data_IF_745013342159
#
_entry.id   IF_745013342159
#
_cell.length_a   1.000
_cell.length_b   1.000
_cell.length_c   1.000
_cell.angle_alpha   90.00
_cell.angle_beta   90.00
_cell.angle_gamma   90.00
#
_symmetry.space_group_name_H-M   'P 1'
#
loop_
_entity.id
_entity.type
_entity.pdbx_description
1 polymer ?
#
# COMPACT_ATOMS: atom_id res chain seq x y z
N UNK A 1 -11.47 13.02 4.63
CA UNK A 1 -12.10 12.16 5.41
C UNK A 1 -13.07 11.20 4.68
N UNK A 2 -12.80 10.20 4.12
CA UNK A 2 -14.30 9.83 3.64
C UNK A 2 -14.99 9.24 3.78
N UNK A 3 -16.32 9.75 3.03
CA UNK A 3 -18.17 9.46 4.15
C UNK A 3 -18.25 8.48 4.75
N UNK A 4 -17.48 7.06 4.04
CA UNK A 4 -17.76 5.42 4.48
C UNK A 4 -15.85 5.29 4.72
N UNK A 5 -15.87 4.34 5.58
CA UNK A 5 -14.92 3.52 5.82
C UNK A 5 -14.32 1.95 5.05
N UNK A 6 -13.08 1.97 4.65
CA UNK A 6 -12.61 1.88 3.62
C UNK A 6 -12.34 0.10 3.80
N UNK A 7 -12.11 -0.84 2.99
CA UNK A 7 -12.07 -1.74 2.93
C UNK A 7 -10.84 -2.17 3.46
N UNK A 8 -9.49 -1.72 3.77
CA UNK A 8 -8.40 -1.65 4.33
C UNK A 8 -8.28 -1.72 5.91
N UNK A 9 -9.66 -1.45 6.86
CA UNK A 9 -9.72 -1.46 7.91
C UNK A 9 -9.79 -2.70 8.80
N UNK A 10 -10.69 -3.70 7.97
CA UNK A 10 -10.99 -4.91 7.90
C UNK A 10 -9.09 -5.55 8.32
N UNK A 11 -8.30 -5.09 7.81
CA UNK A 11 -7.05 -5.49 8.30
C UNK A 11 -6.26 -4.76 9.26
N UNK A 12 -5.77 -3.44 9.31
CA UNK A 12 -5.11 -2.95 10.02
C UNK A 12 -5.95 -1.74 10.71
N UNK A 13 -7.51 -1.54 10.61
CA UNK A 13 -8.20 -1.18 11.37
C UNK A 13 -8.49 -1.95 13.01
N UNK A 14 -8.67 -3.27 12.91
CA UNK A 14 -8.64 -4.58 13.78
C UNK A 14 -7.81 -3.76 15.41
N UNK A 15 -8.52 -4.43 16.05
CA UNK A 15 -8.01 -4.07 17.96
C UNK A 15 -7.46 -5.67 18.31
N UNK A 16 -7.59 -6.50 17.58
CA UNK A 16 -7.41 -7.87 17.73
C UNK A 16 -5.99 -8.51 17.38
N UNK A 17 -5.71 -9.49 17.75
CA UNK A 17 -4.48 -10.46 17.51
C UNK A 17 -4.22 -10.47 16.04
N UNK A 18 -4.91 -10.31 14.99
CA UNK A 18 -5.17 -10.37 13.76
C UNK A 18 -4.54 -9.04 12.98
N UNK A 19 -5.26 -8.39 13.70
CA UNK A 19 -4.81 -6.43 13.06
C UNK A 19 -3.94 -6.29 13.54
N UNK A 20 -3.21 -6.90 14.78
CA UNK A 20 -1.87 -6.54 15.13
C UNK A 20 -0.54 -7.04 14.34
N UNK A 21 -0.88 -8.46 14.19
CA UNK A 21 0.26 -8.95 13.05
C UNK A 21 -0.21 -8.67 12.00
N UNK A 22 -1.13 -8.08 10.90
CA UNK A 22 -0.76 -7.39 9.62
C UNK A 22 -0.47 -6.30 9.66
N UNK A 23 -0.17 -5.24 10.81
CA UNK A 23 0.09 -4.36 11.30
C UNK A 23 1.87 -4.53 11.16
N UNK A 24 2.05 -5.62 11.87
CA UNK A 24 3.46 -6.31 12.27
C UNK A 24 4.12 -6.12 11.30
N UNK A 25 3.56 -7.00 10.38
CA UNK A 25 4.65 -7.11 8.96
C UNK A 25 4.72 -5.96 8.30
N UNK A 26 3.99 -5.24 7.98
CA UNK A 26 4.38 -4.28 7.34
C UNK A 26 5.12 -2.97 8.08
N UNK A 27 5.15 -2.91 9.57
CA UNK A 27 6.03 -2.44 10.05
C UNK A 27 7.35 -3.27 10.36
N UNK A 28 7.43 -4.16 9.89
CA UNK A 28 8.61 -4.86 9.42
C UNK A 28 9.84 -4.20 8.20
N UNK A 29 8.79 -4.28 7.33
CA UNK A 29 9.12 -3.29 5.92
C UNK A 29 9.54 -1.83 5.78
N UNK A 30 9.38 -1.30 7.19
CA UNK A 30 9.98 -0.22 7.35
C UNK A 30 8.57 1.24 7.74
N UNK A 31 6.93 0.63 7.66
CA UNK A 31 6.32 2.05 7.79
C UNK A 31 6.22 1.72 8.79
N UNK A 32 5.46 3.05 9.29
CA UNK A 32 5.38 3.46 10.74
C UNK A 32 4.10 3.55 10.86
N UNK A 33 3.29 3.89 12.25
CA UNK A 33 2.09 3.83 12.52
C UNK A 33 1.01 4.93 11.91
N UNK A 34 1.77 6.00 11.20
CA UNK A 34 1.18 6.94 10.88
C UNK A 34 0.61 6.94 9.20
N UNK A 35 0.27 4.98 8.55
CA UNK A 35 0.23 4.54 7.64
C UNK A 35 -0.91 3.59 8.19
N UNK A 36 -1.39 3.70 8.97
CA UNK A 36 -2.34 2.53 9.10
C UNK A 36 -3.98 3.64 10.08
N UNK A 37 -3.65 5.15 10.04
CA UNK A 37 -4.76 6.15 10.35
C UNK A 37 -6.16 6.04 9.85
N UNK A 38 -6.28 4.98 8.71
CA UNK A 38 -7.11 4.94 7.62
C UNK A 38 -7.03 5.86 6.47
N UNK A 39 -6.48 6.22 6.47
CA UNK A 39 -6.57 6.90 4.58
C UNK A 39 -6.35 5.36 3.95
N UNK A 40 -6.45 5.87 2.80
CA UNK A 40 -6.71 4.94 1.41
C UNK A 40 -5.10 4.08 1.29
N UNK A 41 -5.20 2.90 0.94
CA UNK A 41 -4.55 1.46 0.82
C UNK A 41 -4.53 1.82 -1.01
N UNK A 42 -3.08 1.79 -1.45
CA UNK A 42 -3.34 2.04 -2.89
C UNK A 42 -2.62 1.08 -3.29
N UNK A 43 -2.62 -0.43 -3.79
CA UNK A 43 -2.28 -1.25 -4.73
C UNK A 43 -1.49 -0.75 -5.88
N UNK A 44 -0.46 -0.64 -6.40
CA UNK A 44 0.04 -0.15 -7.65
C UNK A 44 0.40 -1.84 -8.24
N UNK A 45 -0.79 -2.28 -9.24
CA UNK A 45 -0.51 -3.21 -10.32
C UNK A 45 0.46 -2.83 -11.74
N UNK A 46 1.88 -3.54 -11.20
CA UNK A 46 2.56 -3.34 -12.31
C UNK A 46 3.51 -4.49 -12.81
N UNK A 47 2.77 -4.25 -14.69
CA UNK A 47 3.05 -5.46 -15.00
C UNK A 47 4.48 -5.96 -16.17
N UNK A 48 5.37 -5.07 -15.18
CA UNK A 48 7.22 -4.74 -15.71
C UNK A 48 7.45 -6.42 -15.56
N UNK A 49 7.78 -6.86 -16.52
CA UNK A 49 9.07 -7.79 -16.49
C UNK A 49 9.98 -7.72 -17.57
N UNK A 50 11.00 -8.58 -18.06
CA UNK A 50 12.17 -8.13 -18.78
C UNK A 50 11.54 -9.01 -20.13
N UNK A 51 10.81 -9.86 -20.42
CA UNK A 51 10.00 -10.42 -21.24
C UNK A 51 9.39 -9.87 -22.03
N UNK A 52 8.83 -8.77 -20.98
CA UNK A 52 8.00 -7.84 -22.13
C UNK A 52 8.35 -6.47 -22.46
N UNK A 53 9.13 -6.12 -23.86
CA UNK A 53 10.17 -4.91 -24.05
C UNK A 53 8.71 -3.64 -23.78
N UNK A 54 7.65 -3.98 -24.33
CA UNK A 54 6.48 -3.00 -23.94
C UNK A 54 6.19 -2.04 -22.79
N UNK A 55 6.49 -3.57 -21.62
CA UNK A 55 6.20 -2.71 -19.98
C UNK A 55 7.67 -2.38 -19.64
N UNK A 56 8.69 -2.46 -19.93
CA UNK A 56 10.21 -2.51 -19.48
C UNK A 56 10.60 -0.97 -18.18
N UNK A 57 9.37 -0.04 -18.77
CA UNK A 57 9.75 1.52 -17.81
C UNK A 57 8.76 1.62 -16.86
N UNK A 58 7.91 0.31 -16.69
CA UNK A 58 6.62 0.65 -15.84
C UNK A 58 7.20 0.35 -14.31
N UNK A 59 8.07 -0.32 -13.81
CA UNK A 59 9.13 -0.12 -12.66
C UNK A 59 9.19 1.72 -12.64
N UNK A 60 10.49 2.33 -13.16
CA UNK A 60 9.96 3.80 -13.38
C UNK A 60 8.89 4.53 -13.15
N UNK A 61 7.89 3.91 -13.69
CA UNK A 61 6.21 4.92 -13.83
C UNK A 61 5.73 4.48 -12.45
N UNK A 62 6.06 3.31 -11.50
CA UNK A 62 5.27 2.41 -10.42
C UNK A 62 5.60 3.18 -9.32
N UNK A 63 7.03 3.82 -9.51
CA UNK A 63 7.80 5.24 -8.33
C UNK A 63 7.25 6.06 -8.37
N UNK A 64 7.10 7.02 -9.44
CA UNK A 64 6.59 7.85 -9.75
C UNK A 64 4.98 7.95 -9.39
N UNK A 65 3.98 7.37 -9.40
CA UNK A 65 2.89 6.83 -8.94
C UNK A 65 3.09 6.66 -7.17
N UNK A 66 3.71 6.42 -7.29
CA UNK A 66 3.96 5.57 -5.69
C UNK A 66 4.28 7.21 -4.98
N UNK A 67 5.22 7.69 -5.78
CA UNK A 67 5.48 9.32 -5.23
C UNK A 67 4.32 10.28 -5.11
N UNK A 68 3.85 10.25 -5.90
CA UNK A 68 2.27 10.80 -5.96
C UNK A 68 1.03 10.64 -4.96
N UNK A 69 0.93 9.65 -4.76
CA UNK A 69 -0.14 8.83 -3.61
C UNK A 69 0.68 9.54 -2.46
N UNK A 70 1.67 9.74 -2.13
CA UNK A 70 2.33 10.14 -0.61
C UNK A 70 2.45 11.91 -0.59
N UNK A 71 2.04 12.46 -1.94
CA UNK A 71 1.93 14.22 -1.82
C UNK A 71 0.92 14.55 -1.34
#
# INVERSE_FOLDING_TARGET
MTAHPLRSRNWFGRRDLDGFAHRAWLKAEGFSDLVFDGRPVVGIANSWSELNNCNAHLRQLAEAVKRGVWS
#
